data_IF_778177094822
#
_entry.id   IF_778177094822
#
_cell.length_a   1.000
_cell.length_b   1.000
_cell.length_c   1.000
_cell.angle_alpha   90.00
_cell.angle_beta   90.00
_cell.angle_gamma   90.00
#
_symmetry.space_group_name_H-M   'P 1'
#
loop_
_entity.id
_entity.type
_entity.pdbx_description
1 polymer ?
#
# COMPACT_ATOMS: atom_id res chain seq x y z
N UNK A 1 50.69 8.11 21.68
CA UNK A 1 49.49 8.47 21.94
C UNK A 1 48.79 8.92 21.06
N UNK A 2 47.75 7.42 20.18
CA UNK A 2 46.96 7.85 19.19
C UNK A 2 45.98 8.62 19.63
N UNK A 3 45.80 9.27 18.52
CA UNK A 3 44.54 10.05 18.68
C UNK A 3 43.08 9.35 17.97
N UNK A 4 42.18 8.99 18.93
CA UNK A 4 40.85 8.23 18.15
C UNK A 4 40.07 9.21 17.34
N UNK A 5 39.90 9.38 16.45
CA UNK A 5 39.13 9.73 14.66
C UNK A 5 37.72 8.86 15.33
N UNK A 6 37.28 9.97 15.78
CA UNK A 6 35.60 9.47 16.04
C UNK A 6 34.68 9.98 15.00
N UNK A 7 34.68 8.70 14.54
CA UNK A 7 33.12 8.18 13.38
C UNK A 7 31.83 8.82 13.58
N UNK A 8 32.35 9.78 13.84
CA UNK A 8 30.79 10.55 13.75
C UNK A 8 30.02 10.84 12.57
N UNK A 9 30.38 10.05 11.41
CA UNK A 9 29.84 9.97 10.62
C UNK A 9 28.60 8.81 10.37
N UNK A 10 28.98 7.82 11.28
CA UNK A 10 28.17 6.52 11.33
C UNK A 10 27.48 7.04 12.55
N UNK A 11 26.99 7.80 13.22
CA UNK A 11 26.09 7.69 14.39
C UNK A 11 24.77 8.64 13.83
N UNK A 12 25.34 9.85 13.11
CA UNK A 12 24.04 10.68 12.20
C UNK A 12 23.10 9.91 11.28
N UNK A 13 23.18 8.57 11.18
CA UNK A 13 22.74 7.67 10.07
C UNK A 13 21.36 7.24 11.08
N UNK A 14 21.32 7.20 11.95
CA UNK A 14 20.11 6.62 13.41
C UNK A 14 19.33 7.75 13.26
N UNK A 15 17.72 7.63 13.43
CA UNK A 15 16.75 8.07 13.40
C UNK A 15 16.45 9.14 12.25
N UNK A 16 16.67 8.77 10.65
CA UNK A 16 16.06 8.94 9.74
C UNK A 16 14.73 8.25 9.81
N UNK A 17 13.73 8.64 10.00
CA UNK A 17 12.49 7.81 10.44
C UNK A 17 12.24 7.13 9.06
N UNK A 18 12.45 5.92 8.91
CA UNK A 18 12.03 4.91 7.76
C UNK A 18 10.38 5.07 7.20
N UNK A 19 11.07 5.76 5.77
CA UNK A 19 9.69 6.55 4.97
C UNK A 19 9.03 4.77 4.47
N UNK A 20 7.23 4.85 4.73
CA UNK A 20 6.53 3.97 4.04
C UNK A 20 6.23 4.28 2.89
N UNK A 21 5.86 3.77 2.22
CA UNK A 21 5.43 3.57 0.60
C UNK A 21 3.62 2.89 0.89
N UNK A 22 2.58 3.53 1.38
CA UNK A 22 1.26 3.16 1.27
C UNK A 22 0.09 2.77 0.18
N UNK A 23 -0.33 1.78 0.21
CA UNK A 23 -1.28 1.36 -1.08
C UNK A 23 -2.51 1.04 -0.30
N UNK A 24 -3.45 2.01 -1.16
CA UNK A 24 -5.13 1.12 -1.25
C UNK A 24 -4.73 0.19 -2.10
N UNK A 25 -5.91 -0.59 -2.10
CA UNK A 25 -6.27 -1.67 -2.78
C UNK A 25 -7.11 -1.16 -4.24
N UNK A 26 -8.43 -1.31 -3.20
CA UNK A 26 -9.54 -1.22 -4.36
C UNK A 26 -9.31 -0.10 -5.12
N UNK A 27 -9.31 0.05 -6.51
CA UNK A 27 -9.18 0.70 -7.59
C UNK A 27 -7.92 1.55 -7.76
N UNK A 28 -6.63 0.84 -6.74
CA UNK A 28 -5.68 1.18 -6.67
C UNK A 28 -4.62 0.60 -7.34
N UNK A 29 -4.32 -1.05 -7.08
CA UNK A 29 -3.78 -1.87 -7.45
C UNK A 29 -4.55 -3.19 -8.24
N UNK A 30 -5.86 -3.54 -7.57
CA UNK A 30 -6.64 -4.14 -7.83
C UNK A 30 -8.22 -3.34 -8.56
N UNK A 31 -8.23 -3.70 -9.47
CA UNK A 31 -9.20 -3.10 -10.91
C UNK A 31 -10.82 -3.80 -10.48
N UNK A 32 -11.21 -3.59 -8.79
CA UNK A 32 -12.44 -4.11 -8.11
C UNK A 32 -13.55 -3.16 -9.24
N UNK A 33 -13.29 -2.13 -9.22
CA UNK A 33 -14.62 -1.17 -10.10
C UNK A 33 -15.17 -1.84 -11.63
N UNK A 34 -13.93 -2.38 -12.09
CA UNK A 34 -13.97 -3.22 -13.81
C UNK A 34 -14.89 -4.19 -13.30
N UNK A 35 -15.08 -4.83 -12.16
CA UNK A 35 -15.97 -6.25 -11.86
C UNK A 35 -16.97 -6.07 -12.56
N UNK A 36 -17.85 -7.27 -13.42
CA UNK A 36 -18.80 -7.22 -13.90
C UNK A 36 -19.83 -7.24 -12.75
N UNK A 37 -21.04 -6.16 -12.48
CA UNK A 37 -21.61 -6.57 -11.44
C UNK A 37 -21.22 -6.52 -10.30
N UNK A 38 -19.88 -6.08 -9.96
CA UNK A 38 -19.62 -5.59 -8.51
C UNK A 38 -20.45 -5.14 -7.90
N UNK A 39 -20.95 -3.99 -7.54
CA UNK A 39 -21.49 -3.21 -6.67
C UNK A 39 -22.38 -4.10 -6.12
N UNK A 40 -23.27 -4.77 -6.92
CA UNK A 40 -24.44 -6.05 -6.50
C UNK A 40 -23.86 -6.81 -5.91
N UNK A 41 -22.80 -7.54 -6.48
CA UNK A 41 -22.41 -8.87 -5.49
C UNK A 41 -21.76 -7.88 -3.81
N UNK A 42 -21.19 -6.75 -3.83
CA UNK A 42 -21.10 -6.56 -2.05
C UNK A 42 -21.90 -6.52 -1.83
N UNK A 43 -22.92 -5.47 -2.39
CA UNK A 43 -24.57 -5.54 -1.63
C UNK A 43 -24.93 -7.23 -1.38
N UNK A 44 -24.65 -7.93 -1.87
CA UNK A 44 -25.24 -9.31 -1.38
C UNK A 44 -24.25 -10.13 -0.50
N UNK A 45 -22.77 -9.21 0.08
CA UNK A 45 -22.01 -9.80 0.75
C UNK A 45 -21.05 -10.83 0.45
N UNK A 46 -21.18 -10.80 -1.48
CA UNK A 46 -20.53 -11.74 -2.14
C UNK A 46 -19.52 -11.29 -2.68
N UNK A 47 -18.07 -12.21 -2.00
CA UNK A 47 -16.55 -11.40 -1.66
C UNK A 47 -15.86 -11.38 -2.98
N UNK A 48 -16.67 -12.32 -4.03
CA UNK A 48 -16.22 -12.80 -5.43
C UNK A 48 -15.19 -11.44 -6.05
N UNK A 49 -15.84 -10.49 -5.98
CA UNK A 49 -15.01 -9.47 -6.96
C UNK A 49 -13.71 -8.94 -6.34
N UNK A 50 -13.29 -8.95 -5.36
CA UNK A 50 -12.29 -8.62 -4.59
C UNK A 50 -11.21 -10.02 -4.68
N UNK A 51 -11.81 -11.06 -5.10
CA UNK A 51 -10.95 -12.13 -5.47
C UNK A 51 -10.86 -11.82 -6.89
N UNK A 52 -11.30 -12.03 -7.80
CA UNK A 52 -11.60 -12.00 -9.54
C UNK A 52 -10.83 -10.67 -9.62
N UNK A 53 -10.66 -9.39 -8.98
CA UNK A 53 -10.38 -8.27 -9.76
C UNK A 53 -8.98 -8.20 -10.36
N UNK A 54 -8.92 -7.74 -12.05
CA UNK A 54 -7.71 -7.85 -12.62
C UNK A 54 -6.80 -6.64 -12.27
N UNK A 55 -5.66 -7.10 -12.40
CA UNK A 55 -4.23 -6.14 -11.60
C UNK A 55 -4.34 -4.83 -12.18
N UNK A 56 -3.80 -3.65 -12.22
CA UNK A 56 -3.85 -2.15 -12.75
C UNK A 56 -3.02 -1.72 -13.31
N UNK A 57 -1.44 -2.75 -12.55
CA UNK A 57 -0.62 -2.84 -13.11
C UNK A 57 0.44 -3.77 -13.45
N UNK A 58 1.22 -3.61 -13.92
CA UNK A 58 2.04 -4.60 -14.72
C UNK A 58 2.89 -5.23 -13.60
N UNK A 59 2.31 -6.00 -12.46
CA UNK A 59 2.48 -6.84 -11.20
C UNK A 59 3.99 -6.78 -10.89
N UNK A 60 4.62 -7.94 -12.45
CA UNK A 60 6.28 -7.93 -12.25
C UNK A 60 6.93 -7.02 -11.65
N UNK A 61 6.85 -5.83 -12.51
CA UNK A 61 7.65 -4.80 -12.65
C UNK A 61 7.32 -3.79 -11.53
N UNK A 62 6.16 -3.87 -10.79
CA UNK A 62 5.86 -3.33 -9.76
C UNK A 62 6.28 -3.82 -8.21
N UNK A 63 6.58 -5.01 -8.19
CA UNK A 63 7.15 -6.23 -7.54
C UNK A 63 8.68 -5.42 -7.95
N UNK A 64 9.35 -5.29 -8.89
CA UNK A 64 10.79 -4.93 -9.08
C UNK A 64 10.93 -4.05 -8.23
N UNK A 65 10.12 -3.41 -8.80
CA UNK A 65 10.31 -1.62 -7.70
C UNK A 65 10.19 -1.74 -6.29
N UNK A 66 8.98 -1.92 -5.97
CA UNK A 66 8.75 -2.67 -4.71
C UNK A 66 10.14 -2.97 -3.63
N UNK A 67 10.78 -4.08 -4.40
CA UNK A 67 11.64 -4.55 -4.03
C UNK A 67 13.32 -3.91 -4.32
N UNK A 68 13.41 -3.00 -4.70
CA UNK A 68 14.67 -2.13 -4.83
C UNK A 68 14.14 -1.12 -3.84
N UNK A 69 13.26 -0.78 -3.62
CA UNK A 69 12.78 0.48 -2.62
C UNK A 69 12.93 0.11 -1.45
N UNK A 70 12.75 -1.46 -1.43
CA UNK A 70 12.61 -2.27 0.32
C UNK A 70 14.36 -1.78 0.77
N UNK A 71 15.34 -1.94 -0.38
CA UNK A 71 16.83 -2.14 -0.11
C UNK A 71 17.34 -0.91 0.09
N UNK A 72 16.46 0.05 -0.36
CA UNK A 72 17.09 1.39 0.09
C UNK A 72 16.40 1.77 1.35
N UNK A 73 15.93 1.03 2.03
CA UNK A 73 15.29 1.41 3.61
C UNK A 73 13.76 2.04 3.51
N UNK A 74 12.98 2.19 2.41
CA UNK A 74 11.56 2.30 2.76
C UNK A 74 11.33 1.11 2.93
N UNK A 75 9.56 1.10 3.68
CA UNK A 75 8.93 0.01 4.17
C UNK A 75 7.72 0.07 3.39
N UNK A 76 7.22 -1.29 3.14
CA UNK A 76 5.72 -1.27 2.14
C UNK A 76 4.42 -1.82 3.20
N UNK A 77 3.80 -0.61 3.00
CA UNK A 77 2.30 -1.43 3.61
C UNK A 77 0.73 -1.15 2.62
N UNK A 78 -0.07 -1.84 2.92
CA UNK A 78 -1.14 -2.22 2.46
C UNK A 78 -2.27 -1.03 3.39
N UNK A 79 -3.29 -0.56 3.00
CA UNK A 79 -4.39 -0.10 3.73
C UNK A 79 -5.92 -0.02 3.08
N UNK A 80 -6.52 -1.05 3.18
CA UNK A 80 -7.48 -1.04 3.02
C UNK A 80 -8.98 -1.44 3.47
N UNK A 81 -9.80 -1.07 2.76
CA UNK A 81 -10.95 -0.97 3.62
C UNK A 81 -12.08 -2.24 3.08
N UNK A 82 -12.71 -2.79 3.95
CA UNK A 82 -13.42 -3.49 4.59
C UNK A 82 -14.94 -2.68 3.69
N UNK A 83 -15.71 -3.61 3.00
CA UNK A 83 -17.20 -3.48 2.43
C UNK A 83 -18.13 -2.25 3.31
N UNK A 84 -18.01 -1.48 2.59
CA UNK A 84 -19.22 -0.35 3.66
C UNK A 84 -20.46 -1.15 3.66
N UNK A 85 -21.19 -1.50 4.93
CA UNK A 85 -22.28 -1.99 5.37
C UNK A 85 -22.26 -3.23 5.64
N UNK A 86 -20.76 -4.01 6.30
CA UNK A 86 -20.85 -5.88 6.18
C UNK A 86 -21.43 -6.17 7.62
N UNK A 87 -21.25 -7.49 7.48
CA UNK A 87 -21.43 -8.75 8.89
C UNK A 87 -19.95 -8.81 9.36
N UNK A 88 -19.50 -9.13 10.42
CA UNK A 88 -18.55 -9.91 10.27
C UNK A 88 -18.00 -10.74 10.12
N UNK A 89 -18.69 -12.07 9.17
CA UNK A 89 -18.49 -13.22 8.34
C UNK A 89 -18.21 -12.35 6.88
N UNK A 90 -18.97 -11.43 6.90
CA UNK A 90 -18.38 -10.98 5.12
C UNK A 90 -17.15 -10.34 5.42
N UNK A 91 -16.34 -9.09 6.68
CA UNK A 91 -15.66 -8.67 6.91
C UNK A 91 -14.27 -9.86 6.57
N UNK A 92 -14.39 -11.01 7.46
CA UNK A 92 -13.57 -12.24 7.18
C UNK A 92 -13.44 -12.37 6.10
N UNK A 93 -14.67 -12.72 5.26
CA UNK A 93 -14.73 -13.28 3.97
C UNK A 93 -13.50 -12.32 3.09
N UNK A 94 -13.84 -11.02 2.92
CA UNK A 94 -12.94 -10.09 2.30
C UNK A 94 -11.59 -9.59 2.84
N UNK A 95 -11.23 -9.78 3.85
CA UNK A 95 -10.23 -9.98 4.26
C UNK A 95 -9.45 -11.13 3.60
N UNK A 96 -9.97 -12.60 3.96
CA UNK A 96 -9.37 -13.55 3.01
C UNK A 96 -9.40 -13.72 1.69
N UNK A 97 -9.78 -12.52 0.66
CA UNK A 97 -10.28 -12.55 -0.96
C UNK A 97 -9.18 -11.43 -0.63
N UNK A 98 -8.34 -10.72 -0.03
CA UNK A 98 -8.09 -9.19 -0.18
C UNK A 98 -6.43 -9.62 0.02
N UNK A 99 -6.10 -10.58 1.06
CA UNK A 99 -5.16 -11.26 1.69
C UNK A 99 -4.73 -12.45 0.68
N UNK A 100 -5.73 -12.94 -0.26
CA UNK A 100 -5.42 -14.20 -0.92
C UNK A 100 -5.05 -13.44 -2.10
N UNK A 101 -5.71 -12.41 -3.03
CA UNK A 101 -5.39 -11.72 -3.85
C UNK A 101 -3.33 -11.01 -3.74
N UNK A 102 -3.76 -10.15 -2.47
CA UNK A 102 -2.15 -9.82 -2.36
C UNK A 102 -0.78 -10.71 -2.41
N UNK A 103 -0.96 -12.28 -1.90
CA UNK A 103 -0.47 -13.16 -2.39
C UNK A 103 0.00 -13.88 -3.03
N UNK A 104 -1.42 -13.80 -4.36
CA UNK A 104 -1.21 -14.37 -5.56
C UNK A 104 -0.69 -13.12 -6.47
N UNK A 105 -0.26 -12.08 -6.62
CA UNK A 105 -0.03 -11.55 -7.43
C UNK A 105 1.28 -10.74 -7.21
N UNK A 106 1.84 -10.34 -6.09
CA UNK A 106 2.66 -9.82 -5.70
C UNK A 106 3.83 -10.84 -4.30
N UNK A 107 3.66 -12.01 -4.88
CA UNK A 107 3.92 -13.37 -3.92
C UNK A 107 5.74 -12.99 -3.54
N UNK A 108 6.27 -12.45 -4.40
CA UNK A 108 7.63 -11.65 -4.45
C UNK A 108 7.88 -10.76 -3.55
N UNK A 109 7.06 -9.68 -2.82
CA UNK A 109 7.21 -8.54 -2.26
C UNK A 109 6.84 -9.36 -0.97
N UNK A 110 7.71 -8.92 0.24
CA UNK A 110 7.45 -9.06 1.68
C UNK A 110 6.72 -7.99 1.72
N UNK A 111 5.34 -7.51 2.45
CA UNK A 111 4.86 -6.30 2.98
C UNK A 111 5.38 -6.56 4.79
N UNK A 112 5.71 -4.82 5.13
CA UNK A 112 6.16 -4.42 6.52
C UNK A 112 4.73 -4.47 6.92
N UNK A 113 3.67 -4.24 6.38
CA UNK A 113 2.32 -4.06 7.32
C UNK A 113 1.13 -4.30 6.05
N UNK A 114 0.37 -4.81 6.58
CA UNK A 114 -1.33 -5.19 5.73
C UNK A 114 -2.16 -4.87 6.46
N UNK A 115 -3.53 -3.94 6.61
CA UNK A 115 -3.78 -3.74 7.43
C UNK A 115 -5.42 -3.55 6.49
N UNK A 116 -6.32 -4.55 7.02
CA UNK A 116 -7.43 -4.85 6.17
C UNK A 116 -8.46 -4.10 7.07
N UNK A 117 -8.91 -3.08 7.19
CA UNK A 117 -10.07 -2.16 8.53
C UNK A 117 -11.24 -1.74 8.14
N UNK A 118 -12.30 -1.48 8.72
CA UNK A 118 -13.50 -0.97 8.81
C UNK A 118 -13.57 -0.12 7.48
N UNK A 119 -14.83 0.10 7.26
CA UNK A 119 -14.88 1.18 6.12
C UNK A 119 -14.78 2.77 6.84
N UNK A 120 -14.32 3.74 6.20
CA UNK A 120 -14.37 4.72 6.18
C UNK A 120 -13.46 4.92 7.60
N UNK A 121 -12.39 4.23 8.56
CA UNK A 121 -11.23 4.73 8.71
C UNK A 121 -10.77 5.64 8.27
N UNK A 122 -9.84 6.58 9.10
CA UNK A 122 -8.89 7.33 8.56
C UNK A 122 -7.55 6.98 7.89
N UNK A 123 -7.63 6.59 7.20
CA UNK A 123 -5.99 6.17 6.39
C UNK A 123 -4.85 7.30 6.81
N UNK A 124 -4.78 8.52 7.74
CA UNK A 124 -4.00 9.08 7.79
C UNK A 124 -3.57 8.46 9.11
N UNK A 125 -4.23 8.32 10.02
CA UNK A 125 -3.87 7.48 11.34
C UNK A 125 -2.43 6.52 11.20
N UNK A 126 -2.31 5.91 9.70
CA UNK A 126 -1.31 5.12 9.60
C UNK A 126 0.12 5.63 9.06
N UNK A 127 -0.02 6.85 8.94
CA UNK A 127 1.30 7.96 8.92
C UNK A 127 2.14 7.62 9.81
N UNK A 128 2.93 7.28 9.80
CA UNK A 128 4.29 7.10 10.70
C UNK A 128 4.93 8.60 10.58
N UNK A 129 5.25 9.26 9.34
CA UNK A 129 5.99 10.70 9.41
C UNK A 129 5.24 11.33 8.07
N UNK A 130 5.61 12.77 8.15
CA UNK A 130 5.26 13.59 6.84
C UNK A 130 5.89 13.13 5.28
N UNK A 131 6.83 12.45 5.38
CA UNK A 131 7.42 11.81 4.37
C UNK A 131 6.46 10.30 4.01
N UNK A 132 5.83 9.89 4.66
CA UNK A 132 5.66 8.95 3.80
C UNK A 132 4.59 9.12 2.70
N UNK A 133 4.26 8.15 1.65
CA UNK A 133 3.71 8.16 0.20
C UNK A 133 2.65 7.43 0.54
N UNK A 134 1.54 8.06 0.29
CA UNK A 134 0.13 7.06 -0.19
C UNK A 134 -0.19 7.11 -1.95
N UNK A 135 -0.76 6.17 -2.28
CA UNK A 135 -1.55 5.53 -3.27
C UNK A 135 -2.91 5.41 -3.36
N UNK A 136 -3.41 6.16 -3.56
CA UNK A 136 -5.10 5.76 -3.21
C UNK A 136 -6.33 6.50 -4.47
N UNK A 137 -6.81 6.03 -4.74
CA UNK A 137 -7.46 6.26 -5.82
C UNK A 137 -8.77 7.14 -5.29
N UNK A 138 -9.15 7.39 -4.10
CA UNK A 138 -10.08 8.09 -3.35
C UNK A 138 -9.81 9.16 -3.32
N UNK A 139 -10.05 10.40 -4.07
CA UNK A 139 -9.33 11.88 -3.71
C UNK A 139 -9.56 12.97 -2.09
N UNK A 140 -10.25 12.39 -1.59
CA UNK A 140 -10.50 12.16 -0.33
C UNK A 140 -9.47 11.95 0.34
N UNK A 141 -9.20 10.50 0.53
CA UNK A 141 -8.26 9.98 0.91
C UNK A 141 -6.28 10.65 0.98
N UNK A 142 -6.62 10.97 -0.60
CA UNK A 142 -5.43 11.97 -0.60
C UNK A 142 -5.06 13.19 0.13
N UNK A 143 -5.93 13.99 -0.08
CA UNK A 143 -6.40 15.00 0.50
C UNK A 143 -6.05 15.17 2.25
N UNK A 144 -6.73 13.94 3.10
CA UNK A 144 -6.40 13.81 4.24
C UNK A 144 -5.28 13.37 4.62
N UNK A 145 -4.58 12.46 3.93
CA UNK A 145 -3.70 11.70 3.87
C UNK A 145 -2.64 12.91 4.69
N UNK A 146 -2.38 14.61 4.04
CA UNK A 146 -1.46 15.29 4.74
C UNK A 146 -0.26 15.64 4.33
N UNK A 147 0.08 14.46 3.59
CA UNK A 147 2.06 14.53 3.36
C UNK A 147 1.77 14.07 1.95
N UNK A 148 2.54 12.92 1.23
CA UNK A 148 2.75 13.30 -0.30
C UNK A 148 1.71 11.59 -0.18
N UNK A 149 1.36 12.07 -1.73
CA UNK A 149 0.14 11.32 -1.73
C UNK A 149 0.07 11.24 -3.11
N UNK A 150 -0.27 10.27 -4.39
CA UNK A 150 -0.54 10.15 -5.87
C UNK A 150 -1.80 9.58 -6.20
N UNK A 151 -2.21 9.44 -7.30
CA UNK A 151 -3.09 9.11 -7.92
C UNK A 151 -2.56 7.32 -7.90
N UNK A 152 -3.14 6.14 -8.37
CA UNK A 152 -2.94 4.91 -8.92
C UNK A 152 -1.66 5.12 -10.08
N UNK A 153 -2.40 5.93 -11.03
CA UNK A 153 -1.44 6.39 -12.05
C UNK A 153 -0.47 6.41 -12.30
N UNK A 154 -0.21 7.08 -11.19
CA UNK A 154 1.42 7.52 -10.85
C UNK A 154 2.12 6.44 -10.20
N UNK A 155 1.91 5.43 -9.81
CA UNK A 155 2.73 4.43 -9.03
C UNK A 155 3.97 4.08 -9.81
N UNK A 156 3.86 3.94 -10.81
CA UNK A 156 4.89 3.46 -11.75
C UNK A 156 6.15 4.01 -11.75
N UNK A 157 5.60 5.55 -11.85
CA UNK A 157 6.76 6.69 -12.41
C UNK A 157 7.55 6.84 -11.13
N UNK A 158 6.07 7.62 -9.87
CA UNK A 158 7.06 7.24 -8.64
C UNK A 158 8.39 6.62 -8.08
N UNK A 159 7.69 5.59 -8.56
CA UNK A 159 8.54 4.45 -7.85
C UNK A 159 9.72 4.19 -8.38
N UNK A 160 9.55 4.64 -9.98
CA UNK A 160 11.04 4.51 -10.61
C UNK A 160 11.73 5.72 -10.06
N UNK A 161 11.25 6.77 -9.92
CA UNK A 161 11.89 7.62 -9.48
C UNK A 161 12.45 7.38 -8.27
N UNK A 162 11.95 6.78 -7.40
CA UNK A 162 12.75 6.77 -5.78
C UNK A 162 13.84 5.89 -6.39
N UNK A 163 13.37 4.74 -7.15
CA UNK A 163 14.81 3.51 -7.42
C UNK A 163 15.99 4.41 -8.11
N UNK A 164 15.52 5.33 -8.91
CA UNK A 164 16.99 5.62 -9.58
C UNK A 164 17.63 7.22 -8.88
N UNK A 165 16.76 7.98 -7.87
CA UNK A 165 17.18 9.21 -7.02
C UNK A 165 18.37 8.17 -5.87
N UNK A 166 19.40 8.51 -5.97
CA UNK A 166 20.34 8.29 -5.16
C UNK A 166 21.99 9.16 -6.11
#
# INVERSE_FOLDING_TARGET
MFLCYNDTRKQERNEQTMKTIWFDMDGTIANLYAVENWLSMLRAEDPTPYAIAHVMHNMSLLARYLNKVQKRGYRIGIISWLSKCSTPNYDEAVTFAKITWIKKHLSSVKFDEINIVAYGTPKEQFMETENDILFDDEEKNRINWGGTAYEPCDIMQVLKELVQGE
#
